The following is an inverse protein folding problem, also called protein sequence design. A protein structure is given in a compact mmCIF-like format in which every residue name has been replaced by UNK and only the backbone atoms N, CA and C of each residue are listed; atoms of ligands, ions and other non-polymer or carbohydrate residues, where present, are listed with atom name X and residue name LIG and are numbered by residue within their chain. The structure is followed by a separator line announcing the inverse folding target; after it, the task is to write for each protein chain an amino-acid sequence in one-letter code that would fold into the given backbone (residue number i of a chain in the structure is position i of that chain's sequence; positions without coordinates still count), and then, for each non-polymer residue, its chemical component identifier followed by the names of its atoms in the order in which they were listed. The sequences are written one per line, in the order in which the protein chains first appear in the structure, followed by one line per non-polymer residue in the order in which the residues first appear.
data_IF_433482467885
#
_entry.id   IF_433482467885
#
_cell.length_a   1.000
_cell.length_b   1.000
_cell.length_c   1.000
_cell.angle_alpha   90.00
_cell.angle_beta   90.00
_cell.angle_gamma   90.00
#
_symmetry.space_group_name_H-M   'P 1'
#
loop_
_entity.id
_entity.type
_entity.pdbx_description
1 polymer ?
#
# COMPACT_ATOMS: atom_id res chain seq x y z
N UNK A 1 8.36 -47.80 -18.56
CA UNK A 1 9.05 -47.44 -16.81
C UNK A 1 9.34 -46.43 -17.25
N UNK A 2 8.99 -44.62 -16.85
CA UNK A 2 9.27 -44.37 -15.62
C UNK A 2 10.40 -43.48 -15.74
N UNK A 3 10.53 -42.18 -15.81
CA UNK A 3 10.53 -40.83 -15.22
C UNK A 3 10.53 -39.65 -15.78
N UNK A 4 9.61 -38.82 -15.92
CA UNK A 4 9.67 -37.32 -14.60
C UNK A 4 10.00 -35.99 -15.74
N UNK A 5 9.29 -35.77 -16.27
CA UNK A 5 9.37 -34.22 -16.12
C UNK A 5 9.97 -33.52 -14.80
N UNK A 6 11.13 -32.90 -15.19
CA UNK A 6 11.78 -32.19 -14.12
C UNK A 6 12.25 -30.54 -15.11
N UNK A 7 11.39 -29.72 -14.88
CA UNK A 7 11.60 -28.32 -13.92
C UNK A 7 12.96 -28.48 -13.81
N UNK A 8 13.65 -27.23 -14.55
CA UNK A 8 13.38 -25.74 -14.22
C UNK A 8 13.43 -24.12 -15.11
N UNK A 9 12.23 -23.60 -15.54
CA UNK A 9 12.27 -22.87 -16.33
C UNK A 9 12.75 -21.71 -14.65
N UNK A 10 14.19 -21.89 -14.61
CA UNK A 10 14.10 -20.75 -13.36
C UNK A 10 15.36 -19.82 -14.29
N UNK A 11 14.41 -18.00 -13.92
CA UNK A 11 13.51 -17.53 -13.45
C UNK A 11 14.10 -15.94 -14.10
N UNK A 12 12.68 -15.40 -14.56
CA UNK A 12 12.67 -13.85 -14.62
C UNK A 12 13.22 -13.31 -13.85
N UNK A 13 14.22 -12.75 -13.87
CA UNK A 13 14.82 -11.78 -13.26
C UNK A 13 13.92 -10.19 -13.47
N UNK A 14 13.02 -10.23 -12.48
CA UNK A 14 12.21 -9.70 -11.66
C UNK A 14 13.05 -7.67 -11.83
N UNK A 15 12.84 -6.49 -12.85
CA UNK A 15 13.38 -5.55 -12.35
C UNK A 15 12.66 -5.36 -10.96
N UNK A 16 14.42 -4.89 -10.24
CA UNK A 16 14.27 -4.56 -9.04
C UNK A 16 12.99 -3.73 -8.95
N UNK A 17 11.71 -3.79 -8.06
CA UNK A 17 10.46 -3.06 -8.09
C UNK A 17 11.10 -1.81 -7.53
N UNK A 18 11.48 -1.02 -8.34
CA UNK A 18 11.87 0.70 -7.83
C UNK A 18 11.27 0.91 -6.71
N UNK A 19 11.33 0.77 -5.38
CA UNK A 19 10.44 1.57 -4.78
C UNK A 19 10.33 2.21 -5.06
N UNK A 20 9.21 2.73 -5.07
CA UNK A 20 8.32 4.54 -5.23
C UNK A 20 8.74 5.22 -4.14
N UNK A 21 9.45 6.36 -3.48
CA UNK A 21 9.91 6.88 -3.10
C UNK A 21 8.93 7.30 -1.78
N UNK A 22 8.80 6.29 -0.55
CA UNK A 22 7.96 6.48 0.36
C UNK A 22 8.15 7.99 1.03
N UNK A 23 7.26 8.77 0.76
CA UNK A 23 7.23 10.25 1.10
C UNK A 23 6.75 10.32 2.68
N UNK A 24 7.11 11.07 3.69
CA UNK A 24 6.64 11.36 4.46
C UNK A 24 5.81 12.09 4.77
N UNK A 25 4.56 12.04 5.21
CA UNK A 25 3.33 12.54 5.72
C UNK A 25 3.37 12.97 6.78
N UNK A 26 3.62 14.19 7.01
CA UNK A 26 3.59 14.97 8.43
C UNK A 26 2.02 15.39 8.59
N UNK A 27 0.88 15.18 9.69
CA UNK A 27 -0.11 15.69 10.08
C UNK A 27 -0.29 15.91 11.66
N UNK A 28 -0.98 17.03 11.37
CA UNK A 28 -1.37 17.75 13.27
C UNK A 28 -2.91 17.33 13.17
N UNK A 29 -3.10 16.84 13.97
CA UNK A 29 -4.63 16.76 14.33
C UNK A 29 -5.06 16.39 15.70
N UNK A 30 -6.23 16.63 15.96
CA UNK A 30 -7.11 16.58 17.30
C UNK A 30 -6.52 15.11 17.70
N UNK A 31 -6.65 14.93 19.09
CA UNK A 31 -6.27 13.73 19.88
C UNK A 31 -7.47 12.51 19.83
N UNK A 32 -9.06 13.44 19.62
CA UNK A 32 -9.79 12.40 18.61
C UNK A 32 -9.60 11.38 17.77
N UNK A 33 -8.81 12.29 16.70
CA UNK A 33 -8.72 12.08 15.11
C UNK A 33 -8.01 10.78 15.57
N UNK A 34 -6.60 10.98 16.51
CA UNK A 34 -5.33 10.10 16.33
C UNK A 34 -5.95 8.96 17.57
N UNK A 35 -7.29 8.81 17.59
CA UNK A 35 -7.75 7.92 19.12
C UNK A 35 -8.51 6.95 17.77
N UNK A 36 -9.28 7.63 17.28
CA UNK A 36 -10.03 7.06 16.22
C UNK A 36 -9.11 5.94 14.89
N UNK A 37 -8.60 7.06 14.55
CA UNK A 37 -7.65 6.41 13.65
C UNK A 37 -6.72 5.19 14.10
N UNK A 38 -5.95 5.21 14.95
CA UNK A 38 -5.76 3.76 16.23
C UNK A 38 -6.57 2.87 16.25
N UNK A 39 -8.03 3.03 16.25
CA UNK A 39 -8.99 2.30 16.71
C UNK A 39 -9.50 1.43 15.67
N UNK A 40 -9.52 2.36 13.90
CA UNK A 40 -9.65 1.82 13.16
C UNK A 40 -8.43 0.74 13.04
N UNK A 41 -7.82 0.86 12.45
CA UNK A 41 -5.97 0.15 12.73
C UNK A 41 -6.12 -0.61 12.94
N UNK A 42 -6.38 -0.94 14.50
CA UNK A 42 -6.20 -2.27 15.07
C UNK A 42 -7.01 -2.99 14.84
N UNK A 43 -8.56 -2.58 15.16
CA UNK A 43 -9.93 -3.54 14.22
C UNK A 43 -9.05 -4.11 12.94
N UNK A 44 -8.49 -3.60 11.93
CA UNK A 44 -7.87 -4.20 10.91
C UNK A 44 -6.57 -4.98 10.87
N UNK A 45 -6.26 -4.49 11.85
CA UNK A 45 -4.79 -5.42 12.21
C UNK A 45 -3.95 -4.72 10.84
N UNK A 46 -3.52 -3.61 11.17
CA UNK A 46 -3.05 -2.98 10.08
C UNK A 46 -2.13 -1.74 10.96
N UNK A 47 -0.87 -1.44 10.64
CA UNK A 47 -0.49 -0.26 11.05
C UNK A 47 -1.06 1.50 10.72
N UNK A 48 -1.23 2.23 11.72
CA UNK A 48 -1.79 3.90 11.67
C UNK A 48 -1.62 4.05 9.80
N UNK A 49 -0.25 3.90 9.52
CA UNK A 49 0.34 4.78 7.93
C UNK A 49 -0.35 3.98 7.18
N UNK A 50 -0.62 2.28 7.10
CA UNK A 50 -1.32 1.57 5.87
C UNK A 50 -2.82 2.64 6.59
N UNK A 51 -3.38 2.37 7.54
CA UNK A 51 -4.83 3.22 7.51
C UNK A 51 -5.15 4.40 6.69
N UNK A 52 -4.63 5.11 6.59
CA UNK A 52 -4.00 6.43 6.09
C UNK A 52 -3.84 6.11 4.58
N UNK A 53 -3.92 5.40 4.37
CA UNK A 53 -3.15 4.91 2.63
C UNK A 53 -4.66 4.45 2.04
N UNK A 54 -5.58 3.41 3.16
CA UNK A 54 -7.09 3.28 2.62
C UNK A 54 -7.81 4.45 2.97
N UNK A 55 -7.89 4.72 4.01
CA UNK A 55 -8.58 6.01 4.24
C UNK A 55 -8.71 6.94 2.73
N UNK A 56 -7.41 7.43 2.18
CA UNK A 56 -7.19 7.98 1.19
C UNK A 56 -7.45 7.51 -0.22
N UNK A 57 -7.35 6.69 -0.14
CA UNK A 57 -7.69 5.29 -1.81
C UNK A 57 -9.35 5.45 -1.38
N UNK A 58 -9.79 5.19 -0.22
CA UNK A 58 -11.57 5.09 -0.34
C UNK A 58 -12.25 6.39 -0.98
N UNK A 59 -11.02 7.74 -0.06
CA UNK A 59 -12.00 8.75 -0.78
C UNK A 59 -11.25 9.40 -2.17
N UNK A 60 -10.64 8.78 -2.67
CA UNK A 60 -10.58 9.41 -3.57
C UNK A 60 -11.34 8.71 -5.27
N UNK A 61 -11.61 7.09 -4.78
CA UNK A 61 -12.54 6.05 -5.32
C UNK A 61 -14.08 7.08 -5.54
N UNK A 62 -14.25 7.25 -4.17
CA UNK A 62 -15.89 7.49 -4.06
C UNK A 62 -15.68 9.35 -4.97
N UNK A 63 -15.08 9.98 -4.76
CA UNK A 63 -14.42 11.31 -5.37
C UNK A 63 -14.41 11.25 -6.89
N UNK A 64 -13.67 10.28 -7.56
CA UNK A 64 -13.21 10.22 -8.97
C UNK A 64 -11.87 10.14 -8.85
N UNK A 65 -10.84 10.58 -7.94
CA UNK A 65 -9.66 11.16 -7.67
C UNK A 65 -8.67 10.27 -8.26
N UNK A 66 -8.23 10.59 -9.67
CA UNK A 66 -6.66 9.93 -9.71
C UNK A 66 -5.26 10.38 -9.60
N UNK A 67 -4.51 10.08 -9.11
CA UNK A 67 -3.08 10.27 -9.01
C UNK A 67 -2.67 11.19 -10.11
N UNK A 68 -2.34 12.42 -10.33
CA UNK A 68 -1.44 13.20 -11.45
C UNK A 68 0.00 11.93 -11.40
N UNK A 69 0.28 11.60 -12.71
CA UNK A 69 1.39 11.28 -12.89
C UNK A 69 2.42 11.70 -13.76
N UNK A 70 1.42 13.32 -13.91
CA UNK A 70 2.46 14.07 -15.28
C UNK A 70 3.50 14.88 -14.75
N UNK A 71 4.13 14.95 -13.26
CA UNK A 71 4.58 15.74 -12.80
C UNK A 71 6.42 14.71 -12.80
N UNK A 72 6.75 14.79 -13.62
CA UNK A 72 8.56 14.40 -13.22
C UNK A 72 9.02 15.53 -13.31
#
# INVERSE_FOLDING_TARGET
MQNALHLQALGLRAPPMTRLKDETLSIRTSADIKQLLRQAADRERRSVASMIEVLVINYAKAHGLTPDHSKK
#
